data_IF_152568715367
#
_entry.id   IF_152568715367
#
_cell.length_a   1.000
_cell.length_b   1.000
_cell.length_c   1.000
_cell.angle_alpha   90.00
_cell.angle_beta   90.00
_cell.angle_gamma   90.00
#
_symmetry.space_group_name_H-M   'P 1'
#
loop_
_entity.id
_entity.type
_entity.pdbx_description
1 polymer ?
#
# COMPACT_ATOMS: atom_id res chain seq x y z
N UNK A 1 61.04 28.05 -2.82
CA UNK A 1 61.16 26.69 -1.69
C UNK A 1 59.88 26.75 -1.03
N UNK A 2 58.76 25.18 -1.23
CA UNK A 2 59.16 24.24 -0.36
C UNK A 2 57.75 24.04 0.84
N UNK A 3 57.05 23.01 0.60
CA UNK A 3 57.03 21.94 0.76
C UNK A 3 55.57 21.44 0.41
N UNK A 4 54.84 21.11 -0.12
CA UNK A 4 53.63 20.06 -0.38
C UNK A 4 54.05 18.47 0.13
N UNK A 5 53.09 18.19 1.25
CA UNK A 5 53.12 16.74 1.84
C UNK A 5 52.71 15.52 0.56
N UNK A 6 53.36 14.54 0.63
CA UNK A 6 53.26 13.59 -0.27
C UNK A 6 52.19 12.44 -0.33
N UNK A 7 52.04 11.89 -1.38
CA UNK A 7 51.27 10.88 -1.32
C UNK A 7 51.52 9.71 -0.54
N UNK A 8 50.79 8.91 -0.06
CA UNK A 8 51.01 7.56 0.26
C UNK A 8 50.39 6.78 -0.46
N UNK A 9 51.27 5.20 -1.04
CA UNK A 9 50.66 4.14 -1.43
C UNK A 9 49.83 3.59 -0.73
N UNK A 10 49.08 2.81 -1.73
CA UNK A 10 48.71 1.77 -0.62
C UNK A 10 48.98 0.40 -0.85
N UNK A 11 49.75 -0.34 0.43
CA UNK A 11 49.93 -1.57 0.79
C UNK A 11 49.55 -2.10 2.15
N UNK A 12 48.40 -3.25 1.93
CA UNK A 12 48.43 -4.21 3.06
C UNK A 12 46.97 -4.34 3.88
N UNK A 13 46.29 -4.82 3.13
CA UNK A 13 45.14 -5.48 4.20
C UNK A 13 45.62 -7.06 4.34
N UNK A 14 45.50 -7.26 5.53
CA UNK A 14 45.39 -8.75 6.05
C UNK A 14 44.16 -9.11 5.37
N UNK A 15 44.18 -10.82 5.26
CA UNK A 15 43.16 -11.61 4.49
C UNK A 15 42.00 -11.73 5.61
N UNK A 16 40.59 -11.49 5.86
CA UNK A 16 39.87 -11.62 6.74
C UNK A 16 39.85 -12.88 7.37
N UNK A 17 39.77 -13.78 8.46
CA UNK A 17 39.74 -15.26 8.54
C UNK A 17 38.29 -16.02 8.49
N UNK A 18 38.52 -17.03 7.95
CA UNK A 18 37.01 -17.60 7.69
C UNK A 18 35.93 -17.72 8.89
N UNK A 19 34.81 -17.20 8.60
CA UNK A 19 33.73 -17.37 10.09
C UNK A 19 33.21 -18.54 9.70
N UNK A 20 33.40 -19.56 10.18
CA UNK A 20 32.77 -21.00 10.16
C UNK A 20 31.92 -20.26 12.14
N UNK A 21 31.07 -20.19 11.86
CA UNK A 21 30.06 -20.86 13.09
C UNK A 21 28.39 -20.66 12.62
N UNK A 22 28.11 -22.25 12.72
CA UNK A 22 26.69 -22.03 12.64
C UNK A 22 25.77 -21.52 13.70
N UNK A 23 24.80 -20.14 13.25
CA UNK A 23 23.76 -19.81 13.93
C UNK A 23 22.42 -20.61 13.43
N UNK A 24 21.38 -20.97 13.95
CA UNK A 24 20.09 -21.34 13.32
C UNK A 24 19.37 -20.91 13.43
N UNK A 25 18.56 -20.67 12.68
CA UNK A 25 17.57 -20.14 11.42
C UNK A 25 16.66 -19.57 12.42
N UNK A 26 17.21 -18.06 12.94
CA UNK A 26 15.74 -16.94 13.46
C UNK A 26 15.06 -16.76 12.49
N UNK A 27 13.73 -17.28 11.97
CA UNK A 27 12.43 -17.07 11.14
C UNK A 27 12.37 -15.53 10.72
N UNK A 28 13.15 -15.61 9.61
CA UNK A 28 12.87 -14.03 8.94
C UNK A 28 11.11 -13.50 8.84
N UNK A 29 10.65 -13.02 9.68
CA UNK A 29 9.70 -12.17 10.02
C UNK A 29 9.84 -11.03 8.86
N UNK A 30 9.23 -11.26 7.17
CA UNK A 30 9.14 -10.31 6.14
C UNK A 30 8.44 -9.15 6.99
N UNK A 31 8.68 -8.31 6.88
CA UNK A 31 8.42 -7.16 7.13
C UNK A 31 7.29 -6.20 6.94
N UNK A 32 6.21 -6.13 7.26
CA UNK A 32 4.94 -5.85 6.66
C UNK A 32 5.04 -4.04 6.48
N UNK A 33 5.51 -3.34 5.66
CA UNK A 33 6.29 -2.11 5.42
C UNK A 33 5.03 -1.01 5.47
N UNK A 34 3.68 -1.33 5.16
CA UNK A 34 2.85 -0.38 5.37
C UNK A 34 2.30 0.19 6.56
N UNK A 35 1.91 0.21 7.51
CA UNK A 35 2.29 0.75 8.90
C UNK A 35 3.57 1.61 9.22
N UNK A 36 4.84 1.30 8.73
CA UNK A 36 5.99 1.96 9.27
C UNK A 36 6.31 2.89 8.58
N UNK A 37 6.04 2.49 6.71
CA UNK A 37 6.09 4.21 6.34
C UNK A 37 5.38 5.26 6.31
N UNK A 38 4.12 4.83 6.76
CA UNK A 38 2.61 5.67 6.84
C UNK A 38 3.37 6.57 8.27
N UNK A 39 3.69 6.08 9.42
CA UNK A 39 4.04 6.53 10.25
C UNK A 39 5.48 7.31 10.54
N UNK A 40 6.22 6.99 9.39
CA UNK A 40 7.47 7.63 9.32
C UNK A 40 6.99 9.10 8.63
N UNK A 41 5.93 8.89 8.00
CA UNK A 41 5.02 10.36 7.52
C UNK A 41 4.65 11.20 8.01
N UNK A 42 3.94 10.39 9.07
CA UNK A 42 2.77 11.31 10.52
C UNK A 42 4.28 11.90 11.26
N UNK A 43 5.35 11.27 11.82
CA UNK A 43 5.93 11.70 12.54
C UNK A 43 7.18 12.77 11.47
N UNK A 44 7.33 12.62 10.59
CA UNK A 44 8.48 13.77 9.95
C UNK A 44 7.11 15.38 9.32
N UNK A 45 6.01 14.97 9.30
CA UNK A 45 5.06 15.86 9.58
C UNK A 45 4.92 16.89 10.80
N UNK A 46 4.54 15.80 11.90
CA UNK A 46 4.95 16.30 13.35
C UNK A 46 6.16 17.22 13.69
N UNK A 47 7.35 16.72 12.63
CA UNK A 47 8.79 17.61 13.14
C UNK A 47 8.37 18.78 12.03
N UNK A 48 8.72 18.67 11.08
CA UNK A 48 7.82 19.63 10.00
C UNK A 48 7.01 20.83 10.63
N UNK A 49 6.22 20.50 11.06
CA UNK A 49 5.04 21.27 12.26
C UNK A 49 6.40 22.27 12.94
N UNK A 50 7.02 21.52 14.06
CA UNK A 50 7.79 21.66 14.98
C UNK A 50 8.67 22.99 14.59
N UNK A 51 9.13 22.76 13.40
CA UNK A 51 10.35 23.20 12.96
C UNK A 51 9.40 24.69 11.59
N UNK A 52 8.50 24.51 11.58
CA UNK A 52 7.53 25.99 10.87
C UNK A 52 7.14 26.58 12.26
N UNK A 53 6.77 26.33 13.70
CA UNK A 53 6.68 27.41 14.17
C UNK A 53 8.10 27.29 14.97
N UNK A 54 9.41 27.31 14.70
CA UNK A 54 10.39 27.28 15.38
C UNK A 54 10.50 26.26 16.79
N UNK A 55 9.71 25.86 17.22
CA UNK A 55 10.03 25.14 18.76
C UNK A 55 10.67 23.22 17.86
N UNK A 56 11.30 23.52 17.33
CA UNK A 56 12.09 22.10 16.94
C UNK A 56 13.62 22.28 17.80
N UNK A 57 13.70 21.31 18.95
CA UNK A 57 15.18 21.28 18.96
C UNK A 57 15.25 19.96 18.63
N UNK A 58 16.79 20.05 18.07
CA UNK A 58 17.45 18.88 17.67
C UNK A 58 17.92 17.93 19.32
N UNK A 59 18.05 18.63 20.02
CA UNK A 59 18.57 18.35 21.90
C UNK A 59 17.35 17.52 22.64
N UNK A 60 16.70 17.70 21.87
CA UNK A 60 15.17 17.26 23.13
C UNK A 60 14.99 15.47 22.82
N UNK A 61 14.78 14.98 23.65
CA UNK A 61 14.34 13.97 23.34
C UNK A 61 12.94 13.73 22.62
N UNK A 62 12.47 12.83 21.38
CA UNK A 62 11.23 12.33 21.23
C UNK A 62 9.92 12.69 21.47
N UNK A 63 9.59 11.71 22.77
CA UNK A 63 8.88 12.17 23.84
C UNK A 63 8.81 13.80 24.99
N UNK A 64 9.34 14.30 24.70
CA UNK A 64 10.09 15.87 25.19
C UNK A 64 9.28 16.38 24.53
N UNK A 65 9.34 16.06 23.09
CA UNK A 65 8.87 17.04 21.82
C UNK A 65 6.97 17.36 22.08
N UNK A 66 6.68 15.93 22.41
CA UNK A 66 5.42 15.73 22.47
C UNK A 66 4.46 15.99 23.20
N UNK A 67 4.38 16.96 23.97
CA UNK A 67 3.07 17.48 25.20
C UNK A 67 1.94 17.48 24.68
N UNK A 68 1.41 18.33 25.62
CA UNK A 68 -0.34 17.74 25.42
C UNK A 68 -0.70 18.77 24.30
N UNK A 69 0.37 20.54 25.13
CA UNK A 69 -0.26 21.60 24.51
C UNK A 69 0.61 21.54 23.06
N UNK A 70 1.57 20.93 22.98
CA UNK A 70 2.09 21.25 21.83
C UNK A 70 1.17 20.19 20.56
N UNK A 71 1.10 18.78 21.06
CA UNK A 71 0.02 18.73 19.81
C UNK A 71 -1.38 19.15 20.12
N UNK A 72 -2.06 19.43 21.27
CA UNK A 72 -3.18 20.40 20.94
C UNK A 72 -3.32 21.69 19.51
N UNK A 73 -2.46 21.95 19.88
CA UNK A 73 -1.97 23.50 18.79
C UNK A 73 -1.33 22.98 17.75
N UNK A 74 -0.65 21.22 17.53
CA UNK A 74 -0.96 20.82 16.25
C UNK A 74 -2.23 20.38 15.54
N UNK A 75 -3.05 20.22 16.27
CA UNK A 75 -4.33 19.27 16.14
C UNK A 75 -5.73 20.50 15.54
N UNK A 76 -5.36 21.68 16.16
CA UNK A 76 -5.80 22.75 15.93
C UNK A 76 -5.10 23.53 14.37
N UNK A 77 -4.21 23.16 14.36
CA UNK A 77 -3.31 23.62 12.83
C UNK A 77 -3.88 22.55 11.68
N UNK A 78 -4.15 20.95 11.95
CA UNK A 78 -4.48 20.21 11.12
C UNK A 78 -5.77 20.41 10.94
N UNK A 79 -6.35 21.10 11.71
CA UNK A 79 -8.01 21.05 11.38
C UNK A 79 -8.40 22.40 10.55
N UNK A 80 -7.45 23.38 9.93
CA UNK A 80 -7.76 23.93 8.99
C UNK A 80 -7.03 23.53 7.35
N UNK A 81 -6.47 22.74 7.71
CA UNK A 81 -5.63 21.51 6.45
C UNK A 81 -6.64 20.83 5.63
N UNK A 82 -6.72 19.15 6.48
CA UNK A 82 -6.70 18.51 6.34
C UNK A 82 -8.57 17.77 6.84
N UNK A 83 -9.33 16.67 6.11
CA UNK A 83 -10.30 16.23 6.63
C UNK A 83 -10.45 15.20 7.79
N UNK A 84 -11.12 15.32 8.68
CA UNK A 84 -11.16 14.95 10.33
C UNK A 84 -10.71 13.31 9.95
N UNK A 85 -11.05 13.04 8.98
CA UNK A 85 -10.16 11.55 9.01
C UNK A 85 -8.76 11.68 8.94
N UNK A 86 -8.13 12.56 8.09
CA UNK A 86 -6.86 11.98 7.81
C UNK A 86 -5.94 13.20 9.08
N UNK A 87 -6.76 14.02 9.58
CA UNK A 87 -6.31 14.55 11.01
C UNK A 87 -6.07 13.70 11.63
N UNK A 88 -7.12 12.60 12.21
CA UNK A 88 -7.19 11.36 13.61
C UNK A 88 -5.65 10.44 12.99
N UNK A 89 -6.09 10.26 11.30
CA UNK A 89 -4.54 9.10 11.26
C UNK A 89 -3.42 9.57 11.21
N UNK A 90 -2.96 10.77 11.06
CA UNK A 90 -1.66 11.52 11.50
C UNK A 90 -1.53 12.01 13.12
N UNK A 91 -2.31 11.67 13.97
CA UNK A 91 -2.33 11.72 15.55
C UNK A 91 -2.02 10.30 15.90
N UNK A 92 -3.06 9.44 15.07
CA UNK A 92 -2.67 8.19 15.73
C UNK A 92 -1.84 7.77 15.47
N UNK A 93 -0.78 8.25 14.20
CA UNK A 93 0.61 8.10 13.86
C UNK A 93 1.33 7.95 14.55
N UNK A 94 1.44 9.80 14.81
CA UNK A 94 2.27 10.50 15.98
C UNK A 94 2.51 9.17 17.62
N UNK A 95 1.48 8.99 17.72
CA UNK A 95 0.91 8.34 18.97
C UNK A 95 1.65 6.72 18.67
N UNK A 96 1.54 5.93 18.01
CA UNK A 96 1.98 4.87 17.20
C UNK A 96 3.88 5.25 17.87
N UNK A 97 3.97 5.63 16.99
CA UNK A 97 5.80 6.46 16.84
C UNK A 97 6.26 6.54 18.36
N UNK A 98 5.44 7.38 18.82
CA UNK A 98 6.15 7.58 20.65
C UNK A 98 5.60 6.30 21.27
N UNK A 99 4.48 5.35 21.33
CA UNK A 99 4.56 4.10 21.64
C UNK A 99 5.96 3.27 21.17
N UNK A 100 6.52 3.37 20.29
CA UNK A 100 7.63 2.98 19.90
C UNK A 100 9.07 3.42 20.42
N UNK A 101 8.85 4.49 20.79
CA UNK A 101 10.07 5.29 20.51
C UNK A 101 10.54 5.62 22.34
N UNK A 102 9.34 5.49 22.82
CA UNK A 102 9.14 5.71 24.35
C UNK A 102 8.18 5.30 24.93
N UNK A 103 8.68 3.49 25.19
CA UNK A 103 7.54 3.31 25.51
C UNK A 103 7.35 2.84 27.27
N UNK A 104 8.11 3.88 27.86
CA UNK A 104 8.23 4.41 29.26
C UNK A 104 7.26 5.02 29.46
N UNK A 105 6.77 5.68 28.68
CA UNK A 105 5.94 7.02 28.87
C UNK A 105 4.89 6.56 29.24
N UNK A 106 3.72 7.17 29.95
CA UNK A 106 1.91 7.02 29.46
C UNK A 106 1.54 7.82 28.23
N UNK A 107 1.27 7.52 27.24
CA UNK A 107 0.61 7.93 26.28
C UNK A 107 -0.59 7.95 26.36
N UNK A 108 -1.61 7.46 27.45
CA UNK A 108 -3.10 7.10 27.54
C UNK A 108 -3.89 8.90 26.89
N UNK A 109 -3.19 9.70 27.49
CA UNK A 109 -3.95 11.03 26.80
C UNK A 109 -3.81 11.55 25.58
N UNK A 110 -2.90 11.19 24.67
CA UNK A 110 -2.74 11.02 23.50
C UNK A 110 -3.59 10.22 22.89
N UNK A 111 -4.51 8.95 23.03
CA UNK A 111 -5.18 8.46 22.82
C UNK A 111 -6.35 8.62 23.13
N UNK A 112 -6.79 8.85 24.29
CA UNK A 112 -8.34 9.69 24.55
C UNK A 112 -8.37 11.45 23.24
N UNK A 113 -7.47 11.58 23.58
CA UNK A 113 -7.79 12.53 22.54
C UNK A 113 -7.81 12.13 20.35
N UNK A 114 -7.30 11.41 20.62
CA UNK A 114 -7.62 10.51 19.37
C UNK A 114 -9.01 9.98 19.39
N UNK A 115 -9.21 9.43 20.37
CA UNK A 115 -11.07 8.84 20.52
C UNK A 115 -11.91 9.98 20.38
N UNK A 116 -11.62 11.46 21.11
CA UNK A 116 -12.63 12.13 21.08
C UNK A 116 -12.80 12.51 19.19
N UNK A 117 -11.16 12.85 18.64
CA UNK A 117 -11.21 13.24 17.41
C UNK A 117 -12.32 12.61 16.40
N UNK A 118 -11.93 10.48 16.82
CA UNK A 118 -12.84 9.46 16.06
C UNK A 118 -14.47 10.24 16.13
N UNK A 119 -14.58 10.32 17.62
CA UNK A 119 -16.18 11.05 17.96
C UNK A 119 -16.75 11.85 16.72
N UNK A 120 -15.81 12.83 16.85
CA UNK A 120 -16.46 13.66 16.03
C UNK A 120 -16.00 13.90 14.45
N UNK A 121 -15.37 13.03 13.90
CA UNK A 121 -14.72 12.80 12.73
C UNK A 121 -15.78 12.05 11.92
N UNK A 122 -16.55 12.89 11.39
CA UNK A 122 -17.74 12.30 10.35
C UNK A 122 -17.03 12.54 8.96
N UNK A 123 -17.62 11.38 8.25
CA UNK A 123 -16.92 11.34 7.10
C UNK A 123 -17.00 12.41 5.98
N UNK A 124 -16.49 13.40 5.47
CA UNK A 124 -16.54 14.60 4.90
C UNK A 124 -16.64 13.80 3.23
N UNK A 125 -16.56 12.68 3.00
CA UNK A 125 -16.43 12.22 1.58
C UNK A 125 -17.49 11.61 1.21
N UNK A 126 -18.53 11.60 0.65
CA UNK A 126 -19.82 10.48 0.39
C UNK A 126 -18.95 10.28 -1.23
N UNK A 127 -18.83 8.52 -0.64
CA UNK A 127 -18.60 7.81 -1.56
C UNK A 127 -19.98 7.48 -2.18
N UNK A 128 -20.64 6.92 -1.75
CA UNK A 128 -21.69 6.06 -2.33
C UNK A 128 -22.36 7.26 -3.00
N UNK A 129 -22.26 8.48 -3.15
CA UNK A 129 -22.91 9.55 -4.09
C UNK A 129 -22.49 8.78 -5.85
N UNK A 130 -21.07 8.26 -5.47
CA UNK A 130 -20.15 7.98 -6.85
C UNK A 130 -20.59 6.82 -7.55
N UNK A 131 -20.92 5.89 -6.49
CA UNK A 131 -20.90 4.26 -6.92
C UNK A 131 -22.06 4.34 -7.72
N UNK A 132 -21.63 3.39 -8.85
CA UNK A 132 -22.82 3.04 -9.66
C UNK A 132 -23.21 1.36 -9.67
N UNK A 133 -24.90 1.01 -9.90
CA UNK A 133 -24.32 -0.35 -10.07
C UNK A 133 -23.93 -1.08 -10.32
N UNK A 134 -23.43 -2.56 -9.82
CA UNK A 134 -22.94 -3.25 -10.68
C UNK A 134 -23.21 -3.38 -12.07
N UNK A 135 -24.15 -3.75 -12.43
CA UNK A 135 -25.08 -4.02 -13.80
C UNK A 135 -24.49 -2.87 -14.88
N UNK A 136 -24.67 -1.95 -14.21
CA UNK A 136 -24.30 -1.00 -15.50
C UNK A 136 -23.00 -0.69 -15.55
N UNK A 137 -21.83 -0.88 -15.36
CA UNK A 137 -20.65 -0.52 -15.27
C UNK A 137 -20.56 -2.10 -16.21
N UNK A 138 -21.25 -3.43 -15.55
CA UNK A 138 -20.82 -4.45 -16.28
C UNK A 138 -21.50 -4.22 -17.83
N UNK A 139 -22.50 -3.80 -18.03
CA UNK A 139 -22.84 -3.29 -19.34
C UNK A 139 -22.22 -2.37 -19.92
N UNK A 140 -21.67 -1.35 -19.55
CA UNK A 140 -20.75 -0.38 -19.83
C UNK A 140 -20.13 -1.23 -20.78
N UNK A 141 -18.99 -2.37 -19.99
CA UNK A 141 -17.33 -2.75 -20.17
C UNK A 141 -18.11 -4.06 -21.66
N UNK A 142 -18.96 -4.80 -21.07
CA UNK A 142 -19.46 -5.40 -21.93
C UNK A 142 -19.55 -4.84 -23.64
N UNK A 143 -20.41 -3.93 -23.48
CA UNK A 143 -20.27 -2.87 -24.42
C UNK A 143 -19.35 -2.44 -25.49
N UNK A 144 -18.06 -1.55 -24.66
CA UNK A 144 -16.76 -1.71 -25.14
C UNK A 144 -16.44 -2.48 -25.82
N UNK A 145 -16.35 -3.93 -24.87
CA UNK A 145 -15.79 -4.71 -25.75
C UNK A 145 -16.45 -5.57 -27.06
N UNK A 146 -17.56 -5.27 -26.60
CA UNK A 146 -18.22 -5.41 -28.41
C UNK A 146 -18.38 -4.81 -29.41
N UNK A 147 -17.82 -3.53 -29.20
CA UNK A 147 -17.21 -2.33 -30.14
C UNK A 147 -16.11 -2.53 -30.95
N UNK A 148 -15.63 -3.24 -29.72
CA UNK A 148 -13.93 -3.16 -30.37
C UNK A 148 -14.12 -4.51 -31.47
N UNK A 149 -12.54 -3.73 -32.87
CA UNK A 149 -12.65 -4.93 -33.84
C UNK A 149 -11.80 -6.14 -33.31
N UNK A 150 -12.29 -7.19 -33.99
CA UNK A 150 -10.77 -8.35 -33.90
C UNK A 150 -10.47 -8.52 -35.17
N UNK A 151 -8.93 -8.61 -35.39
CA UNK A 151 -8.32 -8.37 -34.37
C UNK A 151 -8.17 -6.56 -33.88
N UNK A 152 -8.04 -6.38 -32.84
CA UNK A 152 -7.39 -4.90 -32.54
C UNK A 152 -6.76 -4.86 -33.12
N UNK A 153 -6.80 -3.20 -34.06
CA UNK A 153 -5.79 -2.91 -35.06
C UNK A 153 -5.06 -1.66 -34.16
N UNK A 154 -4.87 -0.68 -33.26
CA UNK A 154 -4.54 0.08 -32.50
C UNK A 154 -4.11 -0.05 -31.11
N UNK A 155 -3.05 0.74 -30.47
CA UNK A 155 -2.36 0.79 -29.49
C UNK A 155 -3.85 0.91 -28.16
N UNK A 156 -4.52 2.17 -28.55
CA UNK A 156 -5.65 2.54 -27.96
C UNK A 156 -6.72 1.45 -28.03
N UNK A 157 -7.04 1.07 -28.99
CA UNK A 157 -8.00 -0.55 -28.62
C UNK A 157 -7.37 -1.32 -27.90
N UNK A 158 -6.06 -1.88 -27.91
CA UNK A 158 -5.68 -2.51 -26.89
C UNK A 158 -5.78 -2.20 -25.29
N UNK A 159 -5.70 -0.72 -25.25
CA UNK A 159 -6.02 -0.43 -23.45
C UNK A 159 -7.19 -0.47 -23.39
N UNK A 160 -8.23 -0.12 -24.35
CA UNK A 160 -9.92 -0.13 -24.36
C UNK A 160 -10.14 -1.17 -23.78
N UNK A 161 -9.92 -2.21 -24.98
CA UNK A 161 -10.07 -3.95 -24.37
C UNK A 161 -9.57 -4.43 -22.74
N UNK A 162 -8.25 -4.04 -22.56
CA UNK A 162 -7.93 -4.68 -21.56
C UNK A 162 -8.49 -3.54 -20.68
N UNK A 163 -8.74 -2.41 -20.63
CA UNK A 163 -9.69 -1.41 -19.43
C UNK A 163 -10.85 -2.21 -18.99
N UNK A 164 -11.42 -2.15 -20.15
CA UNK A 164 -12.63 -3.03 -20.10
C UNK A 164 -13.25 -4.15 -19.33
N UNK A 165 -11.94 -5.34 -19.83
CA UNK A 165 -12.26 -6.45 -19.17
C UNK A 165 -12.00 -6.16 -17.46
N UNK A 166 -10.85 -5.32 -17.06
CA UNK A 166 -10.49 -4.89 -15.70
C UNK A 166 -11.86 -4.64 -15.13
N UNK A 167 -12.29 -3.93 -15.90
CA UNK A 167 -14.12 -2.92 -15.42
C UNK A 167 -14.55 -4.20 -15.00
N UNK A 168 -15.00 -5.23 -15.99
CA UNK A 168 -16.32 -6.48 -15.74
C UNK A 168 -15.37 -7.01 -14.60
N UNK A 169 -14.25 -7.14 -14.15
CA UNK A 169 -13.78 -8.53 -13.43
C UNK A 169 -13.94 -7.70 -12.46
N UNK A 170 -12.96 -6.32 -12.52
CA UNK A 170 -13.69 -5.77 -10.75
C UNK A 170 -14.62 -5.69 -10.13
N UNK A 171 -15.93 -5.39 -11.29
CA UNK A 171 -17.37 -5.46 -10.75
C UNK A 171 -17.99 -6.59 -10.45
N UNK A 172 -17.06 -7.42 -11.16
CA UNK A 172 -18.31 -8.99 -10.73
C UNK A 172 -17.37 -9.62 -9.42
N UNK A 173 -16.12 -9.61 -9.41
CA UNK A 173 -15.43 -9.95 -8.63
C UNK A 173 -14.58 -8.88 -7.46
N UNK A 174 -15.32 -8.08 -6.25
CA UNK A 174 -14.36 -7.26 -5.65
C UNK A 174 -13.21 -7.46 -5.22
N UNK A 175 -11.96 -7.12 -5.29
CA UNK A 175 -10.40 -7.54 -5.37
C UNK A 175 -10.13 -6.47 -4.96
N UNK A 176 -9.23 -6.13 -3.98
CA UNK A 176 -8.85 -4.84 -3.37
C UNK A 176 -7.47 -4.37 -4.79
N UNK A 177 -7.09 -3.63 -5.02
CA UNK A 177 -6.81 -2.87 -5.99
C UNK A 177 -5.27 -3.17 -6.01
N UNK A 178 -4.22 -3.57 -4.88
CA UNK A 178 -3.14 -4.43 -4.78
C UNK A 178 -3.64 -6.17 -5.64
N UNK A 179 -4.48 -6.99 -4.95
CA UNK A 179 -4.50 -8.33 -5.08
C UNK A 179 -4.79 -8.07 -7.27
N UNK A 180 -5.92 -7.30 -7.31
CA UNK A 180 -5.97 -7.19 -8.58
C UNK A 180 -4.90 -6.81 -9.51
N UNK A 181 -3.50 -6.11 -9.08
CA UNK A 181 -3.13 -5.70 -10.13
C UNK A 181 -1.93 -6.60 -10.01
N UNK A 182 -2.01 -7.37 -9.05
CA UNK A 182 -1.24 -8.70 -9.08
C UNK A 182 -1.76 -10.14 -9.53
N UNK A 183 -2.73 -9.98 -9.85
CA UNK A 183 -3.24 -11.07 -11.09
C UNK A 183 -2.58 -11.57 -11.49
N UNK A 184 -2.08 -12.92 -12.27
CA UNK A 184 -0.71 -13.38 -13.41
C UNK A 184 -1.78 -14.76 -13.75
N UNK A 185 -1.71 -14.96 -15.33
CA UNK A 185 -2.58 -16.37 -15.63
C UNK A 185 -1.65 -17.04 -15.14
N UNK A 186 -1.93 -18.02 -14.75
CA UNK A 186 -0.78 -19.62 -14.47
C UNK A 186 -1.07 -19.91 -12.96
N UNK A 187 -0.84 -19.04 -11.95
CA UNK A 187 -0.40 -18.49 -10.73
C UNK A 187 -1.92 -17.81 -10.17
N UNK A 188 -2.25 -16.98 -10.50
CA UNK A 188 -3.53 -16.77 -9.60
C UNK A 188 -4.48 -16.70 -10.35
N UNK A 189 -4.64 -16.56 -11.46
CA UNK A 189 -5.65 -16.52 -12.49
C UNK A 189 -5.42 -18.04 -12.95
N UNK A 190 -6.10 -19.28 -12.50
CA UNK A 190 -5.81 -20.58 -12.99
C UNK A 190 -6.84 -21.01 -13.53
N UNK A 191 -6.69 -21.50 -14.68
CA UNK A 191 -7.84 -22.67 -15.79
C UNK A 191 -7.86 -23.98 -15.14
N UNK A 192 -9.53 -24.18 -14.83
CA UNK A 192 -9.94 -25.46 -13.95
C UNK A 192 -10.91 -25.95 -15.15
N UNK A 193 -10.51 -26.88 -16.00
CA UNK A 193 -11.47 -27.66 -16.71
C UNK A 193 -11.81 -26.28 -18.06
N UNK A 194 -13.30 -25.99 -17.98
CA UNK A 194 -14.07 -25.28 -18.91
C UNK A 194 -14.03 -24.09 -17.79
N UNK A 195 -13.46 -23.69 -16.48
CA UNK A 195 -13.59 -22.44 -15.83
C UNK A 195 -12.40 -21.91 -15.68
N UNK A 196 -12.26 -20.83 -14.67
CA UNK A 196 -11.46 -19.76 -14.53
C UNK A 196 -11.79 -19.56 -13.19
N UNK A 197 -10.44 -20.19 -12.44
CA UNK A 197 -10.12 -19.74 -10.97
C UNK A 197 -9.62 -18.48 -10.40
N UNK A 198 -9.76 -17.68 -9.78
CA UNK A 198 -8.85 -16.36 -8.90
C UNK A 198 -8.39 -17.21 -7.48
N UNK A 199 -7.21 -17.72 -7.03
CA UNK A 199 -7.06 -17.66 -6.35
C UNK A 199 -6.00 -17.14 -5.61
N UNK A 200 -6.09 -16.43 -4.53
CA UNK A 200 -4.92 -15.66 -3.90
C UNK A 200 -5.33 -16.38 -2.16
N UNK A 201 -3.57 -16.54 -2.19
CA UNK A 201 -3.15 -17.20 -0.80
C UNK A 201 -3.35 -15.98 0.17
N UNK A 202 -3.66 -16.74 1.46
CA UNK A 202 -3.63 -15.97 2.93
C UNK A 202 -2.45 -15.25 2.89
N UNK A 203 -1.57 -15.54 2.28
CA UNK A 203 0.03 -14.62 2.55
C UNK A 203 -0.14 -13.28 1.83
N UNK A 204 -1.21 -13.43 0.75
CA UNK A 204 -1.02 -12.44 -0.10
C UNK A 204 -2.42 -11.57 0.63
N UNK A 205 -3.27 -11.72 1.30
CA UNK A 205 -4.47 -10.89 1.59
C UNK A 205 -3.58 -9.94 2.48
N UNK A 206 -4.30 -8.86 2.93
CA UNK A 206 -4.38 -7.86 4.02
C UNK A 206 -4.76 -8.51 5.15
N UNK A 207 -5.82 -8.61 5.13
CA UNK A 207 -6.65 -10.31 6.33
C UNK A 207 -6.11 -11.22 6.88
N UNK A 208 -5.24 -11.69 5.86
CA UNK A 208 -4.65 -13.39 6.28
C UNK A 208 -5.62 -13.98 5.85
N UNK A 209 -7.06 -14.03 4.96
CA UNK A 209 -7.55 -14.75 4.92
C UNK A 209 -7.41 -15.18 2.92
N UNK A 210 -7.70 -16.36 2.69
CA UNK A 210 -7.49 -16.50 1.12
C UNK A 210 -8.83 -16.64 0.47
N UNK A 211 -8.74 -16.17 -1.01
CA UNK A 211 -9.61 -15.23 -1.34
C UNK A 211 -9.62 -16.42 -2.99
N UNK A 212 -10.70 -17.08 -2.96
CA UNK A 212 -11.21 -17.59 -4.49
C UNK A 212 -12.47 -17.76 -4.64
N UNK A 213 -12.30 -17.17 -6.12
CA UNK A 213 -14.00 -17.15 -6.96
C UNK A 213 -13.59 -17.78 -8.63
N UNK A 214 -14.45 -18.05 -8.63
CA UNK A 214 -14.57 -18.64 -10.34
C UNK A 214 -15.24 -16.93 -11.25
N UNK A 215 -14.50 -17.24 -12.01
CA UNK A 215 -14.65 -16.33 -13.62
C UNK A 215 -16.20 -16.39 -13.83
N UNK A 216 -16.95 -15.75 -14.07
CA UNK A 216 -18.25 -15.38 -14.84
C UNK A 216 -17.97 -16.15 -16.17
N UNK A 217 -18.89 -17.41 -16.62
CA UNK A 217 -18.55 -17.97 -18.29
C UNK A 217 -18.88 -16.73 -19.17
N UNK A 218 -19.47 -15.84 -19.14
CA UNK A 218 -19.92 -14.47 -19.73
C UNK A 218 -18.27 -13.94 -19.80
N UNK A 219 -17.48 -14.33 -19.27
CA UNK A 219 -16.09 -13.01 -19.29
C UNK A 219 -15.51 -13.77 -19.93
N UNK A 220 -15.20 -15.44 -19.93
CA UNK A 220 -14.21 -16.24 -20.72
C UNK A 220 -14.20 -16.21 -22.14
N UNK A 221 -14.84 -15.29 -23.28
CA UNK A 221 -14.46 -15.90 -24.40
C UNK A 221 -13.84 -14.03 -24.43
N UNK A 222 -13.72 -13.31 -23.70
CA UNK A 222 -13.33 -12.18 -23.20
C UNK A 222 -11.58 -12.27 -22.72
N UNK A 223 -11.17 -12.86 -22.31
CA UNK A 223 -10.36 -13.55 -21.40
C UNK A 223 -9.54 -14.45 -22.45
N UNK A 224 -10.31 -15.33 -23.25
CA UNK A 224 -9.22 -16.24 -24.20
C UNK A 224 -8.74 -15.11 -25.14
N UNK A 225 -9.39 -14.27 -25.60
CA UNK A 225 -8.91 -13.50 -26.44
C UNK A 225 -7.99 -12.27 -26.17
N UNK A 226 -8.14 -12.34 -25.26
CA UNK A 226 -7.13 -11.31 -24.43
C UNK A 226 -5.61 -12.16 -24.54
N UNK A 227 -5.63 -13.51 -23.66
CA UNK A 227 -4.61 -14.27 -23.38
C UNK A 227 -3.75 -14.79 -24.41
N UNK A 228 -4.07 -14.58 -25.94
CA UNK A 228 -3.97 -15.06 -26.89
C UNK A 228 -4.45 -17.20 -26.50
N UNK A 229 -3.75 -17.68 -28.14
CA UNK A 229 -4.01 -19.46 -27.78
C UNK A 229 -3.04 -20.06 -26.60
N UNK A 230 -2.06 -19.17 -26.51
CA UNK A 230 -1.29 -19.49 -25.86
C UNK A 230 -1.62 -19.96 -23.86
N UNK A 231 -2.31 -19.00 -23.64
CA UNK A 231 -2.97 -18.81 -22.34
C UNK A 231 -4.01 -19.90 -22.08
N UNK A 232 -4.07 -20.43 -23.31
CA UNK A 232 -5.17 -21.99 -23.16
C UNK A 232 -4.02 -23.42 -22.58
N UNK A 233 -3.25 -23.19 -23.07
CA UNK A 233 -1.53 -24.27 -22.91
C UNK A 233 -1.31 -24.20 -21.94
N UNK A 234 -1.06 -23.35 -20.86
CA UNK A 234 0.01 -23.43 -19.50
C UNK A 234 -0.96 -24.03 -18.33
N UNK A 235 -1.62 -25.10 -18.25
CA UNK A 235 -1.84 -25.88 -16.95
C UNK A 235 -2.01 -27.84 -17.61
N UNK A 236 -0.72 -28.39 -18.05
CA UNK A 236 -0.78 -29.13 -18.01
C UNK A 236 0.61 -29.95 -17.31
#
# INVERSE_FOLDING_TARGET
MADRPRAISPAGLPPSPPATSSIPAAGRRTGRSGPRRTNIQHYGRWLGYLAWIGALSADAAPADRVTKEAVRAYNQHLETLVAPRARLSMLVGLKAVMQAMAPEQNWRWLQDMCNRIQINARPLNDKRSRMRPTPEIVAAAAGLLQSLPCPVTTVRQTHDYRDALMLWLGATRPLRVKNFASLELGRLLTRTGRNWLIAIPAAETKTKQPIAFDLSADLLPWLERYGGPDAVSASG
#
